data_IF_336735077361
#
_entry.id   IF_336735077361
#
_cell.length_a   1.000
_cell.length_b   1.000
_cell.length_c   1.000
_cell.angle_alpha   90.00
_cell.angle_beta   90.00
_cell.angle_gamma   90.00
#
_symmetry.space_group_name_H-M   'P 1'
#
loop_
_entity.id
_entity.type
_entity.pdbx_description
1 polymer ?
#
# COMPACT_ATOMS: atom_id res chain seq x y z
N UNK A 1 21.07 2.36 -0.71
CA UNK A 1 22.01 4.09 -1.35
C UNK A 1 21.71 4.49 -0.25
N UNK A 2 22.73 5.40 -0.23
CA UNK A 2 22.27 6.47 0.87
C UNK A 2 22.97 7.88 0.03
N UNK A 3 21.29 8.53 0.02
CA UNK A 3 21.76 10.24 -0.73
C UNK A 3 20.88 11.44 -0.25
N UNK A 4 21.65 12.51 -0.36
CA UNK A 4 21.58 14.03 -0.45
C UNK A 4 20.75 14.65 -1.11
N UNK A 5 19.36 14.39 -0.71
CA UNK A 5 18.52 15.64 -2.12
C UNK A 5 18.36 17.19 -2.43
N UNK A 6 18.21 17.66 -3.13
CA UNK A 6 18.45 19.09 -3.16
C UNK A 6 16.83 19.12 -2.75
N UNK A 7 17.15 20.84 -2.05
CA UNK A 7 16.13 20.94 -1.45
C UNK A 7 14.38 21.02 -1.88
N UNK A 8 14.73 21.02 -3.01
CA UNK A 8 13.04 21.16 -4.06
C UNK A 8 12.96 19.82 -3.87
N UNK A 9 13.39 18.51 -4.04
CA UNK A 9 13.13 17.29 -4.12
C UNK A 9 12.94 16.72 -2.93
N UNK A 10 13.72 17.48 -1.42
CA UNK A 10 13.32 17.08 -0.37
C UNK A 10 11.56 18.00 0.24
N UNK A 11 11.57 18.96 -0.24
CA UNK A 11 10.44 19.30 -0.50
C UNK A 11 8.79 18.58 -0.69
N UNK A 12 9.11 18.35 -1.93
CA UNK A 12 8.43 17.54 -2.54
C UNK A 12 8.13 16.33 -2.02
N UNK A 13 9.36 15.45 -0.82
CA UNK A 13 9.15 13.98 -0.33
C UNK A 13 8.34 14.51 0.99
N UNK A 14 8.15 15.64 1.30
CA UNK A 14 8.04 15.93 2.58
C UNK A 14 8.77 16.14 3.73
N UNK A 15 10.08 16.11 3.51
CA UNK A 15 11.35 16.37 4.12
C UNK A 15 12.02 17.86 4.06
N UNK A 16 10.70 18.48 5.28
CA UNK A 16 11.05 19.95 5.57
C UNK A 16 12.54 20.08 6.49
N UNK A 17 13.20 19.36 6.72
CA UNK A 17 14.21 19.19 8.10
C UNK A 17 15.46 18.23 7.03
N UNK A 18 16.11 19.40 6.24
CA UNK A 18 16.56 18.36 5.24
C UNK A 18 18.31 18.10 5.04
N UNK A 19 17.95 17.34 6.74
CA UNK A 19 19.85 17.21 7.26
C UNK A 19 19.27 15.39 7.17
N UNK A 20 18.70 14.52 6.78
CA UNK A 20 18.44 13.11 6.69
C UNK A 20 18.49 12.94 5.52
N UNK A 21 19.48 11.74 5.52
CA UNK A 21 19.41 11.25 3.99
C UNK A 21 18.95 10.05 3.45
N UNK A 22 18.19 10.07 2.37
CA UNK A 22 17.26 9.46 2.17
C UNK A 22 17.99 7.66 2.16
N UNK A 23 17.26 6.70 2.50
CA UNK A 23 17.58 5.56 2.12
C UNK A 23 16.99 4.41 1.11
N UNK A 24 17.41 3.65 -0.10
CA UNK A 24 16.71 2.92 -0.66
C UNK A 24 17.25 1.72 -0.89
N UNK A 25 16.61 1.23 -0.60
CA UNK A 25 16.61 -0.50 -0.04
C UNK A 25 15.58 -1.56 -1.88
N UNK A 26 16.43 -2.32 -1.91
CA UNK A 26 16.08 -2.93 -3.43
C UNK A 26 17.16 -4.15 -2.99
N UNK A 27 16.37 -5.31 -3.83
CA UNK A 27 16.42 -6.74 -3.96
C UNK A 27 17.74 -6.68 -5.06
N UNK A 28 18.68 -7.33 -5.06
CA UNK A 28 19.90 -7.61 -5.86
C UNK A 28 19.30 -8.25 -7.43
N UNK A 29 18.09 -9.10 -7.12
CA UNK A 29 17.46 -9.56 -8.46
C UNK A 29 16.29 -8.71 -9.31
N UNK A 30 15.86 -7.58 -8.39
CA UNK A 30 15.16 -6.59 -9.11
C UNK A 30 13.91 -6.76 -8.06
N UNK A 31 13.09 -6.16 -8.89
CA UNK A 31 11.27 -6.02 -7.78
C UNK A 31 11.39 -4.96 -7.02
N UNK A 32 10.12 -5.17 -6.18
CA UNK A 32 10.29 -3.78 -5.41
C UNK A 32 10.85 -2.72 -4.97
N UNK A 33 10.81 -1.48 -4.43
CA UNK A 33 11.59 -0.58 -3.80
C UNK A 33 11.07 -0.06 -2.82
N UNK A 34 11.99 -0.01 -1.70
CA UNK A 34 11.95 0.77 -0.57
C UNK A 34 12.14 2.39 -0.21
N UNK A 35 11.52 2.82 -0.32
CA UNK A 35 12.03 4.63 0.07
C UNK A 35 12.19 4.77 1.47
N UNK A 36 12.90 5.07 2.30
CA UNK A 36 12.51 5.41 3.86
C UNK A 36 12.93 7.27 3.82
N UNK A 37 12.51 7.64 4.03
CA UNK A 37 12.49 8.89 3.87
C UNK A 37 12.64 8.99 5.87
N UNK A 38 13.29 9.98 6.53
CA UNK A 38 13.65 10.22 7.78
C UNK A 38 12.12 11.04 8.33
N UNK A 39 12.12 10.73 9.67
CA UNK A 39 10.89 11.91 10.15
C UNK A 39 10.77 11.87 11.58
N UNK A 40 10.67 12.78 12.15
CA UNK A 40 11.04 13.35 13.46
C UNK A 40 9.73 12.45 14.02
N UNK A 41 10.29 11.43 15.41
CA UNK A 41 9.49 10.93 16.33
C UNK A 41 8.59 11.37 16.84
N UNK A 42 8.51 12.84 16.67
CA UNK A 42 7.57 13.73 17.60
C UNK A 42 6.27 14.03 15.89
N UNK A 43 6.54 13.68 14.62
CA UNK A 43 5.63 13.70 13.82
C UNK A 43 4.16 12.47 14.09
N UNK A 44 3.29 12.67 13.82
CA UNK A 44 2.14 11.55 14.34
C UNK A 44 2.26 10.58 13.16
N UNK A 45 1.87 9.67 13.52
CA UNK A 45 1.42 8.73 12.66
C UNK A 45 0.04 9.21 11.91
N UNK A 46 0.48 8.30 10.65
CA UNK A 46 -0.16 8.42 9.13
C UNK A 46 -1.94 8.06 9.00
N UNK A 47 -1.49 6.57 9.99
CA UNK A 47 -2.83 6.21 10.34
C UNK A 47 -2.65 5.99 12.13
N UNK A 48 -3.58 6.86 12.81
CA UNK A 48 -3.06 6.08 14.25
C UNK A 48 -3.97 5.03 14.63
N UNK A 49 -2.88 4.40 15.72
CA UNK A 49 -2.79 3.01 15.97
C UNK A 49 -3.64 2.54 16.29
N UNK A 50 -5.04 3.69 16.89
CA UNK A 50 -6.24 3.07 17.54
C UNK A 50 -7.28 2.94 16.74
N UNK A 51 -6.73 3.08 15.50
CA UNK A 51 -7.79 2.96 14.22
C UNK A 51 -8.19 1.65 13.83
N UNK A 52 -9.21 0.70 14.07
CA UNK A 52 -9.31 0.07 12.70
C UNK A 52 -9.19 -0.55 11.56
N UNK A 53 -8.45 -1.76 11.77
CA UNK A 53 -8.04 -2.32 10.13
C UNK A 53 -8.82 -1.74 8.97
N UNK A 54 -10.42 -1.96 8.94
CA UNK A 54 -11.17 -1.49 8.25
C UNK A 54 -11.54 -0.29 7.51
N UNK A 55 -10.57 0.70 8.74
CA UNK A 55 -10.69 2.03 8.39
C UNK A 55 -10.23 2.56 6.92
N UNK A 56 -11.23 3.18 5.74
CA UNK A 56 -10.55 3.87 4.81
C UNK A 56 -9.39 5.09 5.32
N UNK A 57 -8.63 4.94 4.55
CA UNK A 57 -7.56 6.00 4.30
C UNK A 57 -6.38 5.86 3.79
N UNK A 58 -5.35 6.63 3.39
CA UNK A 58 -4.05 6.34 2.94
C UNK A 58 -3.78 4.88 2.39
N UNK A 59 -2.78 4.70 2.29
CA UNK A 59 -2.27 3.31 2.08
C UNK A 59 -1.98 2.16 3.58
N UNK A 60 -2.91 1.30 3.34
CA UNK A 60 -3.10 0.42 4.89
C UNK A 60 -1.68 -0.34 5.24
N UNK A 61 -1.11 -0.75 4.30
CA UNK A 61 -0.14 -1.99 4.11
C UNK A 61 0.83 -2.26 2.73
N UNK A 62 1.59 -2.98 3.05
CA UNK A 62 2.18 -3.90 2.33
C UNK A 62 2.44 -5.00 2.47
N UNK A 63 2.32 -5.62 1.45
CA UNK A 63 2.03 -7.57 1.13
C UNK A 63 3.33 -8.04 0.92
N UNK A 64 3.90 -9.01 1.50
CA UNK A 64 5.00 -9.72 1.30
C UNK A 64 4.40 -11.51 1.30
N UNK A 65 4.88 -12.59 0.59
CA UNK A 65 4.84 -13.84 0.73
C UNK A 65 6.01 -14.54 1.36
N UNK A 66 5.37 -15.29 2.05
CA UNK A 66 6.17 -16.45 3.08
C UNK A 66 6.13 -18.12 2.55
N UNK A 67 7.22 -18.86 2.59
CA UNK A 67 6.63 -19.92 2.61
C UNK A 67 6.51 -20.72 3.81
N UNK A 68 6.85 -20.15 4.86
CA UNK A 68 6.17 -20.59 6.12
C UNK A 68 6.23 -19.40 6.88
N UNK A 69 4.89 -18.90 7.62
CA UNK A 69 4.43 -18.10 8.35
C UNK A 69 4.52 -18.28 9.95
N UNK A 70 5.13 -19.40 10.64
CA UNK A 70 5.31 -18.95 11.52
C UNK A 70 6.69 -19.25 12.20
N UNK A 71 7.66 -19.06 10.69
CA UNK A 71 9.52 -18.66 10.64
C UNK A 71 8.85 -16.96 10.58
N UNK A 72 8.03 -16.71 9.80
CA UNK A 72 8.41 -15.59 9.61
C UNK A 72 7.85 -14.58 10.74
N UNK A 73 6.77 -14.82 11.38
CA UNK A 73 6.71 -14.37 12.62
C UNK A 73 7.57 -14.18 13.72
N UNK A 74 8.44 -15.40 13.60
CA UNK A 74 9.48 -15.43 14.84
C UNK A 74 10.44 -14.38 14.14
N UNK A 75 10.55 -14.61 12.76
CA UNK A 75 11.69 -13.64 12.38
C UNK A 75 11.33 -12.17 12.78
N UNK A 76 10.20 -11.40 12.50
CA UNK A 76 9.71 -10.28 12.50
C UNK A 76 9.47 -9.73 13.80
N UNK A 77 9.33 -10.42 14.57
CA UNK A 77 9.05 -10.00 15.96
C UNK A 77 10.45 -10.20 16.62
N UNK A 78 11.49 -10.56 16.30
CA UNK A 78 12.91 -10.51 16.78
C UNK A 78 13.96 -9.21 16.26
N UNK A 79 13.09 -8.65 14.97
CA UNK A 79 13.44 -7.49 14.44
C UNK A 79 12.36 -6.26 14.58
N UNK A 80 11.70 -6.02 15.97
CA UNK A 80 10.85 -4.91 16.41
C UNK A 80 9.43 -4.90 15.67
N UNK A 81 8.85 -5.69 14.52
CA UNK A 81 7.85 -6.19 14.58
C UNK A 81 6.63 -6.69 15.64
N UNK A 82 5.37 -5.67 15.95
CA UNK A 82 4.56 -6.11 16.72
C UNK A 82 3.71 -7.32 15.79
N UNK A 83 2.91 -8.08 16.51
CA UNK A 83 1.77 -8.79 15.81
C UNK A 83 0.43 -7.80 15.96
N UNK A 84 -0.09 -7.18 14.66
CA UNK A 84 -1.05 -6.44 14.75
C UNK A 84 -2.83 -7.76 14.92
N UNK A 85 -2.43 -8.53 13.74
CA UNK A 85 -3.24 -9.67 13.59
C UNK A 85 -2.41 -11.49 13.57
N UNK A 86 -2.52 -12.14 14.45
CA UNK A 86 -1.66 -13.31 14.67
C UNK A 86 -2.64 -14.02 12.94
N UNK A 87 -1.30 -15.01 12.23
CA UNK A 87 -1.92 -15.58 11.26
C UNK A 87 -2.32 -16.69 11.48
N UNK A 88 -3.74 -16.10 10.54
CA UNK A 88 -5.11 -17.35 10.39
C UNK A 88 -4.94 -17.50 8.66
N UNK A 89 -5.56 -18.73 8.85
CA UNK A 89 -5.76 -19.62 7.77
C UNK A 89 -7.36 -19.04 7.19
N UNK A 90 -7.61 -18.19 5.82
CA UNK A 90 -8.88 -18.36 5.43
C UNK A 90 -8.76 -18.38 3.85
N UNK A 91 -9.98 -18.45 3.15
CA UNK A 91 -10.16 -18.22 1.56
C UNK A 91 -10.50 -17.40 1.06
N UNK A 92 -10.17 -16.99 -0.17
CA UNK A 92 -10.25 -16.31 -1.48
C UNK A 92 -11.12 -16.85 -2.40
N UNK A 93 -12.18 -17.21 -2.77
CA UNK A 93 -12.32 -17.54 -3.74
C UNK A 93 -12.27 -19.39 -3.73
N UNK A 94 -11.19 -19.40 -4.65
CA UNK A 94 -10.08 -21.04 -4.50
C UNK A 94 -8.99 -21.39 -4.38
N UNK A 95 -8.52 -19.86 -3.52
CA UNK A 95 -7.20 -19.49 -2.75
C UNK A 95 -7.27 -19.96 -1.10
N UNK A 96 -6.74 -20.55 -0.94
CA UNK A 96 -6.21 -21.00 0.55
C UNK A 96 -5.41 -19.75 1.07
N UNK A 97 -4.93 -19.04 2.51
CA UNK A 97 -3.86 -18.56 2.33
C UNK A 97 -3.75 -18.58 3.90
N UNK A 98 -2.37 -18.46 4.56
CA UNK A 98 -2.41 -18.08 5.85
C UNK A 98 -1.80 -16.67 6.09
N UNK A 99 -2.17 -16.01 6.38
CA UNK A 99 -2.23 -14.32 6.31
C UNK A 99 -2.12 -13.65 7.83
N UNK A 100 -0.86 -13.04 8.25
CA UNK A 100 -0.51 -12.25 9.67
C UNK A 100 -0.63 -10.81 8.93
N UNK A 101 -0.60 -9.92 10.27
CA UNK A 101 -0.78 -8.44 10.48
C UNK A 101 0.16 -7.95 11.24
N UNK A 102 1.29 -7.49 10.99
CA UNK A 102 2.54 -6.94 11.74
C UNK A 102 2.66 -5.09 11.42
N UNK A 103 3.38 -5.20 12.71
CA UNK A 103 3.13 -3.07 12.67
C UNK A 103 4.39 -3.05 13.49
N UNK A 104 4.97 -1.61 13.12
CA UNK A 104 6.36 -1.24 13.86
C UNK A 104 5.40 -0.09 14.15
N UNK A 105 6.71 0.68 15.35
CA UNK A 105 6.48 2.03 16.32
C UNK A 105 6.17 2.98 14.71
N UNK A 106 6.48 2.95 13.72
CA UNK A 106 6.44 3.92 12.53
C UNK A 106 5.31 4.02 11.94
N UNK A 107 4.51 2.88 12.62
CA UNK A 107 2.66 2.84 11.86
C UNK A 107 3.24 2.01 10.81
N UNK A 108 3.90 1.56 10.28
CA UNK A 108 4.06 1.06 8.80
C UNK A 108 3.59 -0.46 8.86
N UNK A 109 2.48 -0.72 8.17
CA UNK A 109 1.77 -1.94 8.71
C UNK A 109 2.74 -3.09 7.41
N UNK A 110 2.58 -4.22 7.59
CA UNK A 110 3.25 -5.55 6.31
C UNK A 110 2.10 -6.58 6.88
N UNK A 111 1.44 -7.26 5.52
CA UNK A 111 1.09 -8.55 5.80
C UNK A 111 1.46 -9.43 5.65
N UNK A 112 1.90 -10.64 5.82
CA UNK A 112 2.70 -11.57 5.22
C UNK A 112 1.83 -12.80 5.67
N UNK A 113 2.27 -12.71 3.84
CA UNK A 113 1.17 -14.33 3.32
C UNK A 113 1.97 -15.70 2.86
N UNK A 114 1.09 -16.69 3.06
CA UNK A 114 1.66 -17.94 3.29
C UNK A 114 0.57 -18.74 2.06
N UNK A 115 0.97 -18.61 0.89
CA UNK A 115 -0.17 -19.43 -0.17
C UNK A 115 0.11 -20.89 0.17
N UNK A 116 -1.17 -21.36 0.54
CA UNK A 116 -1.29 -22.57 0.97
C UNK A 116 -2.15 -24.15 -0.02
N UNK A 117 -3.28 -22.94 -1.02
CA UNK A 117 -3.81 -23.48 -2.29
C UNK A 117 -4.13 -22.61 -3.15
N UNK A 118 -3.72 -22.67 -4.39
CA UNK A 118 -3.37 -23.76 -4.58
C UNK A 118 -1.71 -23.40 -4.84
N UNK A 119 -0.89 -24.24 -5.04
CA UNK A 119 0.46 -23.56 -4.73
C UNK A 119 0.87 -22.54 -5.99
N UNK A 120 1.99 -21.76 -5.16
CA UNK A 120 2.35 -20.38 -5.86
C UNK A 120 3.12 -21.47 -7.58
N UNK A 121 2.86 -20.85 -8.44
CA UNK A 121 3.74 -21.54 -9.69
C UNK A 121 4.54 -20.21 -10.17
N UNK A 122 6.06 -20.40 -10.76
CA UNK A 122 6.44 -19.59 -11.29
C UNK A 122 7.24 -18.49 -10.64
N UNK A 123 7.09 -18.69 -8.85
CA UNK A 123 6.97 -17.38 -7.87
C UNK A 123 8.33 -18.27 -7.22
N UNK A 124 9.19 -17.43 -6.86
CA UNK A 124 10.63 -18.25 -6.19
C UNK A 124 11.06 -17.35 -5.45
N UNK A 125 11.26 -17.26 -3.97
CA UNK A 125 11.73 -16.38 -3.22
C UNK A 125 12.08 -17.52 -2.18
N UNK A 126 13.31 -16.79 -1.23
CA UNK A 126 13.73 -17.84 -0.11
C UNK A 126 13.19 -16.95 1.55
N UNK A 127 12.41 -17.69 2.12
CA UNK A 127 11.38 -17.46 3.03
C UNK A 127 10.60 -16.51 2.52
N UNK A 128 10.83 -15.30 2.32
CA UNK A 128 9.98 -13.71 2.45
C UNK A 128 10.44 -13.41 1.09
N UNK A 129 9.28 -13.24 -0.07
CA UNK A 129 9.62 -12.55 -1.36
C UNK A 129 9.87 -11.17 -1.20
N UNK A 130 10.18 -10.11 -1.87
CA UNK A 130 9.87 -8.71 -2.03
C UNK A 130 8.50 -8.55 -1.93
N UNK A 131 8.30 -7.06 -1.37
CA UNK A 131 6.73 -6.68 -1.61
C UNK A 131 6.15 -6.32 -3.19
N UNK A 132 5.08 -7.40 -2.73
CA UNK A 132 4.61 -7.74 -4.38
C UNK A 132 3.14 -6.83 -4.85
N UNK A 133 2.90 -6.24 -3.36
CA UNK A 133 1.48 -5.72 -3.73
C UNK A 133 1.35 -4.77 -2.63
N UNK A 134 0.58 -3.66 -2.36
CA UNK A 134 0.19 -2.65 -1.28
C UNK A 134 -1.55 -2.43 -1.19
N UNK A 135 -1.97 -2.80 0.20
CA UNK A 135 -3.09 -2.36 0.23
C UNK A 135 -3.85 -1.25 0.64
N UNK A 136 -5.02 -0.86 0.04
CA UNK A 136 -5.62 0.56 0.32
C UNK A 136 -6.98 -0.07 1.13
N UNK A 137 -7.37 0.53 2.38
CA UNK A 137 -8.64 0.67 2.56
C UNK A 137 -9.59 1.96 1.92
N UNK A 138 -10.52 1.27 1.48
CA UNK A 138 -11.39 2.48 0.22
C UNK A 138 -12.85 2.52 1.08
N UNK A 139 -13.53 3.75 1.12
CA UNK A 139 -14.57 4.29 0.94
C UNK A 139 -15.71 3.22 -0.02
N UNK A 140 -14.86 3.25 -1.36
CA UNK A 140 -15.89 2.58 -2.27
C UNK A 140 -14.27 2.00 -3.44
N UNK A 141 -14.76 0.99 -3.78
CA UNK A 141 -14.03 0.23 -4.97
C UNK A 141 -14.00 0.53 -6.18
N UNK A 142 -15.63 1.00 -6.53
CA UNK A 142 -15.84 1.75 -8.08
C UNK A 142 -14.37 2.79 -7.84
N UNK A 143 -15.02 3.85 -7.40
CA UNK A 143 -14.62 4.90 -7.39
C UNK A 143 -12.85 5.14 -7.03
N UNK A 144 -12.65 4.35 -6.58
CA UNK A 144 -11.42 4.48 -6.57
C UNK A 144 -10.49 3.79 -7.40
N UNK A 145 -11.14 2.45 -8.34
CA UNK A 145 -10.88 1.82 -9.46
C UNK A 145 -10.62 3.12 -10.73
N UNK A 146 -12.05 3.83 -10.91
CA UNK A 146 -12.85 5.22 -11.78
C UNK A 146 -11.42 6.03 -11.81
N UNK A 147 -10.32 6.29 -10.89
CA UNK A 147 -9.50 7.21 -10.14
C UNK A 147 -8.67 6.40 -10.83
N UNK A 148 -7.77 5.31 -10.34
CA UNK A 148 -6.81 4.35 -10.99
C UNK A 148 -6.46 4.08 -12.79
N UNK A 149 -7.87 4.02 -13.32
CA UNK A 149 -8.07 4.29 -14.83
C UNK A 149 -7.60 5.38 -15.44
N UNK A 150 -7.04 6.52 -14.88
CA UNK A 150 -6.79 7.30 -15.05
C UNK A 150 -4.88 7.19 -15.47
N UNK A 151 -4.15 6.24 -14.75
CA UNK A 151 -3.04 5.58 -14.67
C UNK A 151 -3.13 4.27 -15.68
N UNK A 152 -3.60 3.97 -16.39
CA UNK A 152 -3.92 2.99 -16.85
C UNK A 152 -3.85 1.44 -16.20
N UNK A 153 -4.27 1.67 -14.86
CA UNK A 153 -4.65 0.51 -13.86
C UNK A 153 -6.20 -0.35 -14.51
N UNK A 154 -5.96 -1.87 -14.55
CA UNK A 154 -6.88 -2.04 -14.93
C UNK A 154 -7.73 -3.11 -13.96
N UNK A 155 -8.74 -3.46 -13.87
CA UNK A 155 -9.27 -4.71 -12.81
C UNK A 155 -8.89 -5.97 -12.88
N UNK A 156 -7.92 -6.88 -12.55
CA UNK A 156 -8.26 -8.39 -12.83
C UNK A 156 -8.67 -9.30 -11.95
N UNK A 157 -8.85 -8.91 -10.37
CA UNK A 157 -9.84 -9.40 -9.23
C UNK A 157 -10.57 -8.68 -8.93
N UNK A 158 -11.74 -9.08 -8.58
CA UNK A 158 -12.96 -8.81 -8.24
C UNK A 158 -13.70 -9.72 -7.30
N UNK A 159 -13.87 -9.49 -6.31
CA UNK A 159 -14.33 -10.46 -5.28
C UNK A 159 -15.94 -9.54 -4.32
N UNK A 160 -16.48 -9.61 -4.42
CA UNK A 160 -17.73 -9.63 -2.98
C UNK A 160 -18.52 -10.74 -2.64
N UNK A 161 -18.40 -10.57 -1.24
CA UNK A 161 -19.27 -11.37 -0.43
C UNK A 161 -18.80 -11.04 1.20
N UNK A 162 -19.78 -12.18 1.83
CA UNK A 162 -19.13 -12.50 3.24
C UNK A 162 -17.40 -12.81 3.16
N UNK A 163 -16.87 -12.13 4.48
CA UNK A 163 -15.47 -12.77 4.40
C UNK A 163 -15.97 -13.56 5.83
N UNK A 164 -16.10 -15.09 5.98
CA UNK A 164 -16.58 -15.77 7.14
C UNK A 164 -15.43 -16.01 8.10
N UNK A 165 -15.54 -16.09 9.29
CA UNK A 165 -14.60 -17.09 10.25
C UNK A 165 -13.50 -15.90 10.70
N UNK A 166 -12.37 -16.79 10.01
CA UNK A 166 -10.76 -16.31 10.27
C UNK A 166 -10.25 -15.44 9.32
N UNK A 167 -11.20 -15.06 8.13
CA UNK A 167 -10.97 -13.61 7.56
C UNK A 167 -11.10 -12.79 7.94
N UNK A 168 -12.37 -13.00 8.28
CA UNK A 168 -13.02 -11.51 9.33
C UNK A 168 -12.13 -11.25 9.76
N UNK A 169 -11.35 -11.93 10.78
CA UNK A 169 -9.95 -11.50 12.19
C UNK A 169 -8.84 -11.27 11.55
N UNK A 170 -9.02 -11.00 10.00
CA UNK A 170 -7.65 -10.28 9.12
C UNK A 170 -7.70 -8.77 9.47
N UNK A 171 -9.35 -8.28 9.21
CA UNK A 171 -9.66 -7.00 9.40
C UNK A 171 -10.42 -6.38 10.58
N UNK A 172 -10.03 -7.42 11.59
CA UNK A 172 -10.79 -7.19 12.82
C UNK A 172 -12.51 -6.89 12.78
N UNK A 173 -12.86 -7.59 11.92
CA UNK A 173 -14.31 -7.52 12.27
C UNK A 173 -14.87 -8.79 12.36
N UNK A 174 -14.50 -9.41 13.37
CA UNK A 174 -14.81 -11.34 14.01
C UNK A 174 -15.89 -10.86 15.29
N UNK A 175 -16.13 -9.98 15.62
CA UNK A 175 -17.20 -9.35 16.15
C UNK A 175 -18.28 -8.38 15.73
N UNK A 176 -18.68 -8.70 14.40
CA UNK A 176 -19.89 -8.56 13.57
C UNK A 176 -20.32 -10.02 13.02
N UNK A 177 -21.51 -9.47 13.12
CA UNK A 177 -22.54 -10.75 12.47
C UNK A 177 -22.07 -11.06 11.25
N UNK A 178 -21.85 -12.61 10.69
CA UNK A 178 -21.47 -12.87 9.94
C UNK A 178 -22.13 -12.51 8.65
N UNK A 179 -23.71 -11.99 8.59
CA UNK A 179 -24.40 -11.75 7.25
C UNK A 179 -24.20 -10.13 7.03
N UNK A 180 -23.26 -9.41 7.86
CA UNK A 180 -22.74 -8.30 8.13
C UNK A 180 -21.04 -7.73 7.66
N UNK A 181 -20.29 -8.93 7.56
CA UNK A 181 -19.01 -8.88 7.40
C UNK A 181 -18.79 -9.14 5.92
N UNK A 182 -19.78 -8.26 5.01
CA UNK A 182 -19.62 -8.73 3.85
C UNK A 182 -18.18 -7.25 3.61
N UNK A 183 -17.42 -7.90 2.26
CA UNK A 183 -15.88 -7.61 2.25
C UNK A 183 -16.41 -7.00 0.42
N UNK A 184 -16.17 -6.42 -0.46
CA UNK A 184 -15.63 -5.56 -1.36
C UNK A 184 -14.14 -5.63 -1.74
N UNK A 185 -13.51 -6.74 -2.67
CA UNK A 185 -12.03 -6.46 -2.97
C UNK A 185 -11.83 -6.78 -4.23
N UNK A 186 -10.77 -6.03 -4.38
CA UNK A 186 -10.52 -5.89 -6.20
C UNK A 186 -8.76 -5.35 -6.07
N UNK A 187 -8.23 -5.90 -6.60
CA UNK A 187 -6.86 -6.16 -7.29
C UNK A 187 -6.89 -5.10 -9.08
N UNK A 188 -6.27 -4.37 -8.70
CA UNK A 188 -5.52 -3.82 -10.09
C UNK A 188 -4.30 -3.44 -10.21
N UNK A 189 -4.15 -3.80 -11.57
CA UNK A 189 -2.36 -3.51 -12.19
C UNK A 189 -2.73 -3.11 -13.53
N UNK A 190 -1.57 -1.58 -14.55
CA UNK A 190 -1.65 -1.68 -15.95
C UNK A 190 -1.68 -2.85 -16.70
N UNK A 191 -1.21 -3.85 -16.13
CA UNK A 191 -1.06 -4.98 -17.30
C UNK A 191 -1.37 -6.43 -16.77
N UNK A 192 -2.46 -6.31 -15.38
CA UNK A 192 -2.80 -7.72 -14.76
C UNK A 192 -2.09 -8.72 -13.89
N UNK A 193 -0.40 -8.01 -13.68
CA UNK A 193 0.27 -8.68 -12.87
C UNK A 193 0.02 -8.20 -11.23
N UNK A 194 0.01 -9.53 -10.55
CA UNK A 194 0.16 -9.40 -9.40
C UNK A 194 1.11 -8.25 -8.72
N UNK A 195 2.47 -8.75 -9.40
CA UNK A 195 3.85 -7.79 -8.34
C UNK A 195 3.66 -6.10 -8.98
N UNK A 196 3.77 -5.29 -8.12
CA UNK A 196 3.54 -3.84 -7.80
C UNK A 196 1.45 -3.52 -8.32
N UNK A 197 0.86 -4.71 -7.92
CA UNK A 197 -0.53 -4.28 -7.67
C UNK A 197 -1.06 -3.45 -6.77
N UNK A 198 -1.80 -2.83 -6.75
CA UNK A 198 -2.76 -2.32 -5.57
C UNK A 198 -4.36 -2.59 -5.55
N UNK A 199 -4.12 -3.30 -4.47
CA UNK A 199 -5.34 -3.96 -3.48
C UNK A 199 -6.49 -2.99 -3.25
N UNK A 200 -7.63 -2.77 -3.12
CA UNK A 200 -8.57 -2.09 -2.58
C UNK A 200 -9.79 -2.65 -2.45
N UNK A 201 -9.95 -2.55 -1.03
CA UNK A 201 -10.97 -3.46 0.49
C UNK A 201 -11.72 -2.72 0.86
N UNK A 202 -13.17 -3.18 0.77
CA UNK A 202 -14.38 -1.45 1.34
C UNK A 202 -14.89 -2.72 1.93
N UNK A 203 -15.44 -2.39 3.13
CA UNK A 203 -16.57 -2.92 4.27
C UNK A 203 -17.71 -2.18 4.21
N UNK A 204 -18.63 -2.25 3.10
CA UNK A 204 -19.74 -1.31 3.00
C UNK A 204 -21.13 -1.09 4.05
N UNK A 205 -20.93 -2.39 4.84
CA UNK A 205 -21.49 -2.42 6.13
C UNK A 205 -21.26 -1.53 7.00
N UNK A 206 -20.06 -1.37 7.17
CA UNK A 206 -19.52 -0.87 8.29
C UNK A 206 -18.53 0.57 7.50
N UNK A 207 -19.17 1.64 7.36
CA UNK A 207 -18.54 2.84 7.06
C UNK A 207 -18.22 3.59 7.73
N UNK A 208 -16.95 3.51 7.90
CA UNK A 208 -16.11 4.13 8.52
C UNK A 208 -15.87 5.50 8.22
N UNK A 209 -15.41 6.73 9.16
CA UNK A 209 -14.94 8.12 8.63
C UNK A 209 -13.49 7.90 7.86
N UNK A 210 -13.34 8.14 6.70
CA UNK A 210 -12.19 8.33 5.81
C UNK A 210 -10.77 8.99 6.47
N UNK A 211 -9.64 8.49 7.14
CA UNK A 211 -8.79 9.04 7.40
C UNK A 211 -7.84 10.01 5.70
N UNK A 212 -7.79 11.41 5.89
CA UNK A 212 -7.50 12.05 4.59
C UNK A 212 -5.56 12.41 5.07
N UNK A 213 -5.01 11.12 4.60
CA UNK A 213 -3.43 11.21 5.14
C UNK A 213 -3.02 11.98 3.77
N UNK A 214 -3.29 12.23 2.53
CA UNK A 214 -2.60 12.74 1.25
C UNK A 214 -1.68 13.79 1.46
N UNK A 215 -1.88 14.72 2.15
CA UNK A 215 -1.70 15.87 2.52
C UNK A 215 -0.87 16.12 3.83
N UNK A 216 -1.00 15.02 4.58
CA UNK A 216 -0.44 15.21 6.23
C UNK A 216 0.92 14.84 5.91
N UNK A 217 2.39 15.38 6.29
CA UNK A 217 3.41 15.14 7.41
C UNK A 217 3.17 13.86 8.37
N UNK A 218 3.71 13.05 8.15
CA UNK A 218 3.84 12.25 9.18
C UNK A 218 4.62 10.91 8.96
N UNK A 219 4.37 9.79 10.25
CA UNK A 219 5.36 8.63 9.84
C UNK A 219 4.18 7.31 9.61
N UNK A 220 4.93 6.63 8.57
CA UNK A 220 3.69 5.33 8.17
C UNK A 220 4.10 5.50 6.85
N UNK A 221 3.61 4.80 6.11
CA UNK A 221 3.18 4.70 4.46
C UNK A 221 2.45 5.54 3.71
N UNK A 222 4.03 6.62 3.46
CA UNK A 222 3.69 7.92 2.98
C UNK A 222 2.97 8.24 1.42
N UNK A 223 3.42 6.99 0.55
CA UNK A 223 3.22 7.04 -1.06
C UNK A 223 3.74 5.86 -1.62
N UNK A 224 3.01 5.30 -2.80
CA UNK A 224 3.32 4.83 -3.69
C UNK A 224 3.67 5.30 -4.89
N UNK A 225 5.41 5.04 -5.39
CA UNK A 225 5.96 5.68 -6.47
C UNK A 225 5.64 5.02 -7.52
N UNK A 226 5.14 5.03 -9.04
CA UNK A 226 4.89 4.33 -9.91
C UNK A 226 5.31 4.58 -11.50
N UNK A 227 6.17 3.81 -11.85
CA UNK A 227 6.71 4.16 -12.79
C UNK A 227 5.67 4.13 -13.97
N UNK A 228 5.12 5.43 -15.03
CA UNK A 228 4.89 5.33 -16.11
C UNK A 228 5.44 5.41 -17.20
N UNK A 229 4.82 4.78 -18.42
CA UNK A 229 5.87 4.39 -19.58
C UNK A 229 5.57 6.22 -20.76
N UNK A 230 4.29 6.93 -20.09
CA UNK A 230 4.35 8.45 -20.42
C UNK A 230 3.59 8.97 -19.45
N UNK A 231 4.12 9.77 -18.74
CA UNK A 231 4.12 10.82 -17.56
C UNK A 231 3.43 11.70 -17.74
N UNK A 232 3.78 12.63 -18.78
CA UNK A 232 3.37 13.63 -19.30
C UNK A 232 1.97 13.76 -19.97
N UNK A 233 1.55 12.54 -20.99
CA UNK A 233 0.72 12.70 -21.15
C UNK A 233 -0.58 11.77 -20.20
N UNK A 234 -0.20 11.00 -18.95
CA UNK A 234 -0.86 10.33 -17.91
C UNK A 234 -1.72 12.25 -16.81
N UNK A 235 -0.07 12.90 -16.93
CA UNK A 235 -0.20 14.15 -16.25
C UNK A 235 -1.47 15.32 -16.66
N UNK A 236 -1.63 14.89 -18.19
CA UNK A 236 -2.50 15.87 -18.54
C UNK A 236 -3.78 14.99 -18.88
N UNK A 237 -4.16 13.64 -18.92
CA UNK A 237 -5.48 13.06 -18.77
C UNK A 237 -5.95 13.37 -17.31
N UNK A 238 -5.23 13.46 -16.07
CA UNK A 238 -5.32 13.29 -15.12
C UNK A 238 -5.90 14.85 -14.64
N UNK A 239 -5.36 15.79 -15.30
CA UNK A 239 -5.82 17.44 -15.25
C UNK A 239 -6.77 17.80 -15.80
N UNK A 240 -7.08 16.98 -17.18
CA UNK A 240 -8.31 17.28 -17.38
C UNK A 240 -9.40 16.25 -17.40
N UNK A 241 -9.78 15.77 -16.41
CA UNK A 241 -10.62 15.23 -15.31
C UNK A 241 -11.22 15.69 -14.22
N UNK A 242 -12.49 14.81 -13.92
CA UNK A 242 -13.23 15.20 -12.56
C UNK A 242 -12.18 15.37 -11.36
N UNK A 243 -11.08 14.69 -11.20
CA UNK A 243 -9.71 14.11 -10.02
C UNK A 243 -9.16 15.71 -10.74
N UNK A 244 -9.06 16.72 -10.94
CA UNK A 244 -7.42 17.85 -10.88
C UNK A 244 -8.00 18.09 -10.07
N UNK A 245 -8.47 18.58 -8.74
CA UNK A 245 -8.45 18.75 -7.69
C UNK A 245 -7.76 18.08 -6.54
N UNK A 246 -6.88 16.69 -6.83
CA UNK A 246 -6.61 16.26 -5.84
C UNK A 246 -5.49 15.92 -6.11
N UNK A 247 -4.65 16.97 -6.68
CA UNK A 247 -3.50 17.23 -7.35
C UNK A 247 -2.30 17.98 -6.10
N UNK A 248 -1.45 17.11 -5.55
CA UNK A 248 -0.77 17.65 -4.67
C UNK A 248 0.41 18.16 -4.95
N UNK A 249 0.76 17.73 -5.86
CA UNK A 249 2.49 18.40 -6.40
C UNK A 249 2.02 18.23 -7.99
N UNK A 250 2.49 19.64 -9.13
CA UNK A 250 2.24 19.43 -10.22
C UNK A 250 3.72 18.75 -10.85
N UNK A 251 3.39 18.38 -12.12
CA UNK A 251 4.57 17.61 -13.12
C UNK A 251 5.73 18.92 -13.01
N UNK A 252 6.66 17.97 -12.42
CA UNK A 252 8.23 18.91 -12.58
C UNK A 252 9.19 17.88 -12.32
N UNK A 253 10.11 18.13 -12.93
CA UNK A 253 11.72 17.89 -12.89
C UNK A 253 12.24 17.17 -11.68
N UNK A 254 12.82 16.27 -10.93
CA UNK A 254 12.98 16.24 -9.74
C UNK A 254 14.07 14.45 -9.58
N UNK A 255 14.32 14.87 -7.98
CA UNK A 255 15.52 13.60 -8.28
C UNK A 255 15.04 12.59 -7.63
N UNK A 256 14.75 11.35 -8.28
CA UNK A 256 14.69 10.39 -7.48
C UNK A 256 15.63 9.55 -6.83
N UNK A 257 15.79 9.34 -5.37
CA UNK A 257 16.18 8.48 -4.61
C UNK A 257 16.97 7.15 -5.41
N UNK A 258 18.38 7.65 -6.15
CA UNK A 258 18.80 6.12 -6.07
C UNK A 258 18.74 6.65 -7.82
N UNK A 259 18.06 6.83 -8.46
CA UNK A 259 17.72 7.42 -10.01
C UNK A 259 18.36 8.74 -10.33
N UNK A 260 18.29 9.03 -12.10
CA UNK A 260 18.70 10.45 -12.66
C UNK A 260 17.21 11.15 -12.66
N UNK A 261 17.79 12.48 -12.46
CA UNK A 261 16.30 13.35 -12.36
C UNK A 261 15.04 12.60 -13.55
N UNK A 262 13.68 12.67 -12.79
CA UNK A 262 12.82 12.28 -14.10
C UNK A 262 11.63 13.20 -13.46
N UNK A 263 11.05 13.34 -14.43
CA UNK A 263 9.32 14.32 -14.35
C UNK A 263 8.45 13.35 -13.01
N UNK A 264 7.58 14.25 -12.41
CA UNK A 264 7.33 13.31 -11.53
C UNK A 264 5.94 14.07 -11.30
N UNK A 265 4.71 13.81 -10.91
CA UNK A 265 3.67 14.74 -9.84
C UNK A 265 3.13 13.92 -8.86
N UNK A 266 2.60 14.46 -7.93
CA UNK A 266 1.79 13.31 -7.17
C UNK A 266 0.86 13.86 -7.10
N UNK A 267 -0.76 13.19 -6.86
CA UNK A 267 -2.11 12.86 -6.43
C UNK A 267 -2.67 12.27 -5.29
N UNK A 268 -3.55 12.38 -4.53
CA UNK A 268 -4.11 12.20 -4.00
C UNK A 268 -5.50 11.36 -4.31
N UNK A 269 -5.74 9.86 -4.15
CA UNK A 269 -6.78 8.52 -4.37
C UNK A 269 -7.91 9.21 -3.57
N UNK A 270 -9.25 8.99 -4.07
CA UNK A 270 -10.38 9.20 -3.19
C UNK A 270 -9.97 9.63 -1.84
N UNK A 271 -9.60 8.27 -1.39
CA UNK A 271 -9.53 7.89 0.41
C UNK A 271 -8.12 8.25 0.61
N UNK A 272 -7.37 9.04 0.08
CA UNK A 272 -5.94 10.17 0.84
C UNK A 272 -4.73 9.32 0.67
N UNK A 273 -5.00 7.89 -0.58
CA UNK A 273 -3.40 7.23 -0.59
C UNK A 273 -2.84 8.32 -1.71
N UNK A 274 -1.50 8.63 -1.46
CA UNK A 274 -0.64 9.37 -2.26
C UNK A 274 0.08 8.25 -3.02
N UNK A 275 0.01 8.70 -4.59
CA UNK A 275 0.44 8.23 -5.41
C UNK A 275 1.70 9.04 -6.13
N UNK A 276 2.73 8.86 -6.66
CA UNK A 276 3.45 9.46 -6.94
C UNK A 276 4.26 8.53 -8.49
N UNK A 277 4.16 9.90 -9.72
CA UNK A 277 3.82 9.20 -10.80
C UNK A 277 4.85 9.58 -11.69
N UNK A 278 6.27 8.86 -12.13
CA UNK A 278 7.54 9.18 -12.83
C UNK A 278 7.52 8.11 -13.89
#
# INVERSE_FOLDING_TARGET
>A
QTEALDDASAAFWGNTDAHGALHRWRLPDGGSEVILLPTSFEEPLLRPEACPVATPGGIFDINMRTDDSDWACGFLAAHGWRELVSPVAWHFGEVETKEGLFIQDDGIVMAVMQRLHPPLQGINFDRMSDIFNSTQMVTSVERTLAFLQLFDFEQFVDHRGPLPGEGARVLQLEDQPEETAHVRLSIAHPDGAMDGSIELIDVPAHPLPSIDVAKLGGRGLRALCIPMEDVERCYERFMSSEWSDRLIHPLSHRQLPGQLNTDIFSVAAPDGGRLDLY
#
